data_IF_156099343369
#
_entry.id   IF_156099343369
#
_cell.length_a   1.000
_cell.length_b   1.000
_cell.length_c   1.000
_cell.angle_alpha   90.00
_cell.angle_beta   90.00
_cell.angle_gamma   90.00
#
_symmetry.space_group_name_H-M   'P 1'
#
loop_
_entity.id
_entity.type
_entity.pdbx_description
1 polymer ?
#
# COMPACT_ATOMS: atom_id res chain seq x y z
N UNK A 1 20.00 -79.61 30.16
CA UNK A 1 19.73 -79.12 28.67
C UNK A 1 18.54 -78.30 28.73
N UNK A 2 18.39 -76.72 28.42
CA UNK A 2 17.80 -76.16 27.67
C UNK A 2 15.92 -75.94 28.22
N UNK A 3 15.95 -74.87 29.08
CA UNK A 3 14.94 -74.24 29.48
C UNK A 3 14.07 -73.57 28.25
N UNK A 4 12.76 -73.23 28.02
CA UNK A 4 11.85 -72.14 26.97
C UNK A 4 12.08 -70.52 27.01
N UNK A 5 12.50 -69.88 26.47
CA UNK A 5 12.92 -68.84 26.35
C UNK A 5 11.24 -67.58 26.31
N UNK A 6 11.32 -67.14 27.42
CA UNK A 6 10.03 -66.27 27.47
C UNK A 6 10.00 -64.68 26.58
N UNK A 7 9.10 -64.87 25.44
CA UNK A 7 9.36 -63.45 24.42
C UNK A 7 8.63 -62.36 25.17
N UNK A 8 9.17 -60.74 25.67
CA UNK A 8 8.49 -60.12 25.72
C UNK A 8 8.10 -58.97 24.95
N UNK A 9 6.88 -59.11 24.95
CA UNK A 9 6.60 -57.86 24.04
C UNK A 9 7.08 -56.75 24.44
N UNK A 10 7.40 -55.98 23.55
CA UNK A 10 8.20 -54.43 23.84
C UNK A 10 6.63 -53.04 23.46
N UNK A 11 6.21 -52.87 24.63
CA UNK A 11 5.45 -51.74 23.82
C UNK A 11 6.24 -50.69 22.95
N UNK A 12 5.13 -50.45 21.97
CA UNK A 12 5.74 -49.37 21.32
C UNK A 12 4.89 -48.36 21.36
N UNK A 13 5.62 -47.06 21.94
CA UNK A 13 5.53 -46.02 22.39
C UNK A 13 5.16 -44.96 20.99
N UNK A 14 3.87 -45.24 20.89
CA UNK A 14 3.43 -44.07 19.76
C UNK A 14 3.72 -42.96 19.78
N UNK A 15 4.62 -41.74 19.59
CA UNK A 15 5.14 -40.57 19.68
C UNK A 15 3.85 -39.21 19.73
N UNK A 16 3.71 -38.65 20.42
CA UNK A 16 2.55 -37.36 20.29
C UNK A 16 2.96 -37.10 18.90
N UNK A 17 1.43 -37.32 18.48
CA UNK A 17 1.37 -36.17 16.70
C UNK A 17 1.96 -34.85 17.43
N UNK A 18 2.23 -34.14 16.74
CA UNK A 18 2.57 -32.86 16.50
C UNK A 18 1.03 -32.12 15.64
N UNK A 19 0.70 -31.23 16.67
CA UNK A 19 -0.77 -30.25 16.27
C UNK A 19 0.04 -30.10 14.93
N UNK A 20 -1.16 -30.42 13.92
CA UNK A 20 -0.93 -30.01 12.64
C UNK A 20 -0.88 -29.14 12.33
N UNK A 21 -0.24 -27.89 12.13
CA UNK A 21 -0.23 -26.79 11.74
C UNK A 21 -1.66 -26.47 10.58
N UNK A 22 -2.83 -26.15 10.80
CA UNK A 22 -3.51 -25.29 9.88
C UNK A 22 -2.95 -24.70 9.16
N UNK A 23 -3.59 -24.98 7.71
CA UNK A 23 -3.05 -23.92 6.63
C UNK A 23 -3.69 -22.80 6.59
N UNK A 24 -2.43 -21.59 6.80
CA UNK A 24 -2.94 -20.48 6.52
C UNK A 24 -4.46 -20.43 6.00
N UNK A 25 -5.35 -19.94 6.70
CA UNK A 25 -6.72 -19.30 5.74
C UNK A 25 -6.33 -18.30 5.05
N UNK A 26 -7.02 -19.01 3.96
CA UNK A 26 -7.27 -18.40 2.41
C UNK A 26 -7.99 -17.26 2.41
N UNK A 27 -7.65 -15.93 2.31
CA UNK A 27 -8.67 -14.84 2.13
C UNK A 27 -9.55 -15.57 1.51
N UNK A 28 -10.72 -14.97 1.90
CA UNK A 28 -12.18 -15.42 0.99
C UNK A 28 -12.02 -14.47 0.47
N UNK A 29 -12.92 -15.20 -1.09
CA UNK A 29 -13.45 -14.28 -2.35
C UNK A 29 -14.12 -13.19 -1.37
N UNK A 30 -15.10 -13.15 -0.73
CA UNK A 30 -16.04 -12.10 0.06
C UNK A 30 -14.79 -11.30 0.29
N UNK A 31 -13.47 -10.67 0.74
CA UNK A 31 -12.66 -9.68 1.22
C UNK A 31 -11.97 -9.83 0.21
N UNK A 32 -11.87 -10.10 -0.66
CA UNK A 32 -11.51 -9.86 -2.31
C UNK A 32 -12.16 -8.97 -2.85
N UNK A 33 -13.42 -9.29 -3.07
CA UNK A 33 -14.42 -8.43 -3.23
C UNK A 33 -15.03 -6.66 -2.85
N UNK A 34 -14.94 -6.68 -1.16
CA UNK A 34 -15.03 -5.57 -0.58
C UNK A 34 -13.72 -5.01 -0.74
N UNK A 35 -12.84 -4.81 -1.39
CA UNK A 35 -11.28 -3.80 -2.09
C UNK A 35 -11.84 -3.58 -2.78
N UNK A 36 -12.00 -2.45 -3.31
CA UNK A 36 -12.30 -1.52 -4.25
C UNK A 36 -11.32 -1.20 -5.15
N UNK A 37 -10.50 -1.36 -6.19
CA UNK A 37 -9.42 -0.99 -6.69
C UNK A 37 -9.16 0.67 -6.39
N UNK A 38 -8.12 1.38 -6.28
CA UNK A 38 -7.52 2.34 -6.04
C UNK A 38 -7.24 3.01 -7.20
N UNK A 39 -8.13 4.15 -7.89
CA UNK A 39 -7.54 4.71 -8.82
C UNK A 39 -6.71 5.93 -9.27
N UNK A 40 -5.69 5.78 -9.62
CA UNK A 40 -4.47 6.52 -9.65
C UNK A 40 -4.32 7.30 -11.31
N UNK A 41 -4.63 8.10 -11.37
CA UNK A 41 -5.02 9.19 -12.21
C UNK A 41 -3.72 9.80 -12.39
N UNK A 42 -2.52 8.91 -13.52
CA UNK A 42 -1.30 10.01 -14.23
C UNK A 42 -1.50 10.92 -15.02
N UNK A 43 -1.15 12.41 -14.94
CA UNK A 43 -0.85 13.20 -16.57
C UNK A 43 0.29 13.21 -16.51
N UNK A 44 1.33 12.70 -17.45
CA UNK A 44 2.67 13.02 -17.58
C UNK A 44 2.84 13.52 -19.56
N UNK A 45 3.95 13.69 -19.15
CA UNK A 45 4.69 14.56 -20.97
C UNK A 45 5.60 13.11 -20.97
N UNK A 46 5.27 12.78 -22.32
CA UNK A 46 6.41 11.63 -23.51
C UNK A 46 7.71 12.43 -23.31
N UNK A 47 7.62 13.90 -23.75
CA UNK A 47 9.23 14.69 -23.26
C UNK A 47 9.99 14.67 -22.38
N UNK A 48 9.43 14.49 -21.37
CA UNK A 48 10.18 14.40 -20.28
C UNK A 48 10.43 13.32 -19.54
N UNK A 49 11.99 12.83 -19.43
CA UNK A 49 12.18 11.56 -19.15
C UNK A 49 12.30 11.66 -17.67
N UNK A 50 12.05 12.52 -16.84
CA UNK A 50 11.53 12.38 -15.51
C UNK A 50 10.07 11.88 -15.66
N UNK A 51 8.77 12.23 -16.19
CA UNK A 51 7.89 11.95 -16.31
C UNK A 51 7.74 10.50 -16.92
N UNK A 52 8.33 9.77 -17.49
CA UNK A 52 8.53 8.82 -18.45
C UNK A 52 8.33 7.67 -16.91
N UNK A 53 9.68 7.51 -16.81
CA UNK A 53 10.59 7.03 -15.94
C UNK A 53 9.56 6.71 -14.32
N UNK A 54 8.97 7.69 -14.13
CA UNK A 54 7.74 7.83 -13.37
C UNK A 54 6.89 7.03 -13.42
N UNK A 55 6.09 7.39 -14.91
CA UNK A 55 5.02 6.79 -15.03
C UNK A 55 5.60 5.50 -15.22
N UNK A 56 6.35 4.81 -15.52
CA UNK A 56 6.68 3.23 -15.75
C UNK A 56 6.66 2.31 -14.63
N UNK A 57 7.20 3.68 -13.48
CA UNK A 57 7.65 2.73 -11.86
C UNK A 57 5.97 2.83 -11.20
N UNK A 58 5.40 3.64 -11.75
CA UNK A 58 3.85 3.45 -10.84
C UNK A 58 3.29 1.77 -11.61
N UNK A 59 3.35 2.45 -13.02
CA UNK A 59 2.71 0.90 -13.33
C UNK A 59 3.31 -0.37 -13.41
N UNK A 60 5.11 -0.13 -12.94
CA UNK A 60 5.43 -1.78 -12.13
C UNK A 60 4.89 -1.67 -10.45
N UNK A 61 4.18 -0.73 -9.63
CA UNK A 61 4.20 -1.07 -8.68
C UNK A 61 2.44 -1.46 -9.05
N UNK A 62 1.94 -1.17 -9.83
CA UNK A 62 0.55 -2.13 -9.57
C UNK A 62 0.78 -3.68 -9.25
N UNK A 63 1.90 -4.21 -9.87
CA UNK A 63 1.57 -5.90 -10.16
C UNK A 63 2.89 -5.93 -8.80
N UNK A 64 3.79 -4.91 -8.42
CA UNK A 64 4.83 -5.33 -6.87
C UNK A 64 4.68 -4.76 -5.73
N UNK A 65 3.95 -4.19 -5.81
CA UNK A 65 3.93 -3.30 -4.40
C UNK A 65 2.74 -3.66 -3.41
N UNK A 66 3.42 -3.82 -2.10
CA UNK A 66 4.48 -3.15 -1.79
C UNK A 66 5.62 -4.36 -2.20
N UNK A 67 6.63 -3.78 -2.50
CA UNK A 67 8.03 -4.64 -3.00
C UNK A 67 8.55 -5.35 -2.11
N UNK A 68 9.35 -6.51 -2.13
CA UNK A 68 9.82 -6.98 -1.27
C UNK A 68 10.42 -6.76 -0.26
N UNK A 69 10.20 -6.89 1.09
CA UNK A 69 10.81 -6.69 2.28
C UNK A 69 12.43 -6.66 1.95
N UNK A 70 13.29 -5.33 2.04
CA UNK A 70 14.24 -5.48 2.14
C UNK A 70 15.45 -6.44 3.19
N UNK A 71 14.56 -7.09 3.78
CA UNK A 71 14.92 -8.00 5.22
C UNK A 71 14.15 -9.08 5.46
N UNK A 72 14.64 -9.97 4.70
CA UNK A 72 14.07 -11.83 4.49
C UNK A 72 13.70 -12.17 6.31
N UNK A 73 14.16 -11.23 7.36
CA UNK A 73 13.85 -11.74 8.23
C UNK A 73 12.67 -10.85 8.88
N UNK A 74 12.13 -10.52 8.31
CA UNK A 74 10.71 -9.51 8.65
C UNK A 74 9.30 -10.69 7.74
N UNK A 75 9.67 -11.18 7.11
CA UNK A 75 8.72 -12.20 6.14
C UNK A 75 7.54 -12.45 7.12
N UNK A 76 8.21 -12.98 8.36
CA UNK A 76 7.01 -13.91 9.49
C UNK A 76 6.12 -12.89 10.00
N UNK A 77 6.05 -11.33 9.64
CA UNK A 77 4.67 -10.48 10.19
C UNK A 77 4.56 -9.86 9.09
N UNK A 78 4.67 -9.67 8.06
CA UNK A 78 3.91 -8.97 6.81
C UNK A 78 3.55 -9.87 5.46
N UNK A 79 3.52 -11.35 5.85
CA UNK A 79 2.78 -12.27 5.17
C UNK A 79 1.45 -11.93 4.54
N UNK A 80 1.38 -11.54 3.57
CA UNK A 80 0.52 -11.14 2.40
C UNK A 80 -0.02 -9.57 2.61
N UNK A 81 0.80 -8.75 2.02
CA UNK A 81 0.38 -7.30 2.07
C UNK A 81 0.36 -8.04 0.17
N UNK A 82 -0.78 -8.67 0.11
CA UNK A 82 -1.14 -8.59 -1.33
C UNK A 82 -0.98 -7.85 -2.39
N UNK A 83 -0.73 -8.19 -4.07
CA UNK A 83 -0.63 -7.52 -4.57
C UNK A 83 -1.70 -6.40 -4.68
N UNK A 84 -1.33 -4.97 -4.68
CA UNK A 84 -2.24 -3.67 -4.58
C UNK A 84 -2.94 -3.86 -5.73
N UNK A 85 -4.70 -3.86 -5.74
CA UNK A 85 -5.41 -3.33 -7.15
C UNK A 85 -5.37 -2.03 -7.18
N UNK A 86 -4.51 -1.63 -8.18
CA UNK A 86 -4.54 0.02 -8.52
C UNK A 86 -4.99 0.11 -10.03
N UNK A 87 -5.72 0.83 -10.44
CA UNK A 87 -6.04 1.35 -11.65
C UNK A 87 -5.77 2.54 -11.77
N UNK A 88 -4.79 2.15 -12.99
CA UNK A 88 -3.59 3.27 -13.44
C UNK A 88 -4.16 3.86 -14.44
N UNK A 89 -4.89 5.07 -14.76
CA UNK A 89 -5.34 5.90 -15.89
C UNK A 89 -4.16 7.20 -16.42
N UNK A 90 -3.56 6.66 -17.43
CA UNK A 90 -2.79 7.42 -17.84
C UNK A 90 -3.07 8.32 -19.02
N UNK A 91 -2.89 9.63 -18.52
CA UNK A 91 -3.35 10.74 -19.46
C UNK A 91 -2.02 11.55 -19.89
N UNK A 92 -1.49 11.44 -21.41
CA UNK A 92 -0.67 12.16 -22.39
C UNK A 92 -0.57 13.50 -22.67
N UNK A 93 -1.25 14.50 -21.58
CA UNK A 93 -1.58 16.01 -21.52
C UNK A 93 -1.21 16.52 -20.47
N UNK A 94 -1.56 18.10 -20.38
CA UNK A 94 -1.80 18.58 -19.04
C UNK A 94 -3.20 18.38 -18.77
N UNK A 95 -3.33 18.99 -17.48
CA UNK A 95 -4.74 18.99 -17.10
C UNK A 95 -4.79 20.19 -17.51
N UNK A 96 -6.40 20.20 -17.47
CA UNK A 96 -6.92 21.72 -18.12
C UNK A 96 -7.39 22.34 -16.92
N UNK A 97 -8.06 23.46 -17.43
CA UNK A 97 -8.20 24.60 -16.54
C UNK A 97 -8.99 24.12 -14.83
N UNK A 98 -9.81 23.58 -15.16
CA UNK A 98 -11.00 23.00 -13.99
C UNK A 98 -10.34 21.93 -13.56
N UNK A 99 -9.22 20.78 -14.44
CA UNK A 99 -8.39 19.73 -13.15
C UNK A 99 -7.28 20.71 -12.65
N UNK A 100 -6.94 21.31 -13.04
CA UNK A 100 -5.32 22.04 -12.02
C UNK A 100 -6.36 22.45 -11.15
N UNK A 101 -7.51 23.35 -10.80
CA UNK A 101 -8.25 23.60 -9.86
C UNK A 101 -8.72 22.88 -9.13
N UNK A 102 -8.86 22.02 -9.45
CA UNK A 102 -9.53 20.79 -8.41
C UNK A 102 -8.27 20.02 -7.71
N UNK A 103 -7.17 19.41 -8.85
CA UNK A 103 -5.84 19.15 -8.31
C UNK A 103 -5.00 20.11 -6.75
N UNK A 104 -5.38 21.35 -7.45
CA UNK A 104 -4.64 22.35 -6.32
C UNK A 104 -5.33 22.30 -5.02
N UNK A 105 -6.44 22.04 -4.86
CA UNK A 105 -7.12 21.71 -3.66
C UNK A 105 -6.86 20.21 -3.07
N UNK A 106 -5.84 19.30 -3.30
CA UNK A 106 -5.54 17.89 -3.19
C UNK A 106 -3.98 18.08 -2.80
N UNK A 107 -3.36 19.58 -3.14
CA UNK A 107 -2.31 19.17 -2.46
C UNK A 107 -2.36 19.99 -1.34
N UNK A 108 -0.80 19.48 -0.32
CA UNK A 108 -1.15 20.24 0.97
C UNK A 108 -0.76 21.89 1.09
N UNK A 109 0.16 21.92 -0.61
CA UNK A 109 0.40 23.71 -0.23
C UNK A 109 -0.33 24.14 -1.27
N UNK A 110 -1.36 24.58 -1.58
CA UNK A 110 -1.97 24.99 -2.55
C UNK A 110 -1.70 26.44 -3.33
N UNK A 111 -0.76 26.06 -4.12
CA UNK A 111 -0.33 27.31 -4.87
C UNK A 111 -0.45 27.27 -6.56
N UNK A 112 -0.37 27.75 -7.85
CA UNK A 112 -0.33 27.64 -8.63
C UNK A 112 1.65 27.44 -9.25
N UNK A 113 2.31 28.20 -8.58
CA UNK A 113 3.85 27.44 -8.40
C UNK A 113 4.49 26.51 -8.02
N UNK A 114 2.99 25.75 -7.66
CA UNK A 114 3.75 24.37 -7.21
C UNK A 114 3.98 23.11 -8.54
N UNK A 115 2.78 23.15 -9.73
CA UNK A 115 3.22 22.88 -10.57
C UNK A 115 3.97 23.38 -11.43
N UNK A 116 4.89 24.02 -11.34
CA UNK A 116 6.24 24.43 -11.96
C UNK A 116 7.70 23.83 -11.48
N UNK A 117 8.26 23.24 -11.77
CA UNK A 117 9.70 23.65 -11.64
C UNK A 117 10.39 24.20 -10.34
N UNK A 118 11.26 24.05 -9.36
CA UNK A 118 11.51 25.23 -8.64
C UNK A 118 12.88 25.84 -9.52
N UNK A 119 13.76 25.89 -10.11
CA UNK A 119 14.47 26.10 -10.97
C UNK A 119 13.91 27.03 -11.98
N UNK A 120 12.75 26.75 -12.45
CA UNK A 120 12.31 27.52 -13.51
C UNK A 120 11.18 28.69 -13.07
N UNK A 121 11.32 28.79 -11.49
CA UNK A 121 10.56 30.14 -11.32
C UNK A 121 10.97 31.26 -11.58
N UNK A 122 12.13 31.19 -11.26
CA UNK A 122 13.46 32.42 -10.96
C UNK A 122 13.43 33.07 -12.98
N UNK A 123 12.91 32.40 -13.40
CA UNK A 123 13.56 32.67 -15.28
C UNK A 123 11.45 33.10 -15.35
N UNK A 124 10.85 32.91 -14.50
CA UNK A 124 9.44 33.63 -15.28
C UNK A 124 9.34 34.79 -14.82
N UNK A 125 9.04 35.56 -16.01
CA UNK A 125 8.51 37.07 -16.13
C UNK A 125 7.20 37.33 -15.38
N UNK A 126 6.26 36.86 -15.00
CA UNK A 126 4.94 36.54 -13.81
C UNK A 126 4.75 35.02 -13.88
N UNK A 127 4.47 35.14 -12.43
CA UNK A 127 3.95 33.56 -11.81
C UNK A 127 2.25 33.63 -12.19
N UNK A 128 1.85 32.61 -12.27
CA UNK A 128 0.87 32.39 -12.51
C UNK A 128 -0.31 32.34 -11.12
N UNK A 129 -1.38 33.20 -11.31
CA UNK A 129 -2.04 33.56 -10.04
C UNK A 129 -3.47 32.38 -10.13
N UNK A 130 -4.18 32.10 -11.74
CA UNK A 130 -5.34 31.65 -12.31
C UNK A 130 -4.90 29.68 -12.42
N UNK A 131 -5.93 28.72 -12.63
CA UNK A 131 -5.54 28.07 -13.38
C UNK A 131 -5.18 28.19 -14.49
N UNK A 132 -6.19 29.15 -15.31
CA UNK A 132 -6.01 29.52 -17.06
C UNK A 132 -4.69 29.92 -17.06
N UNK A 133 -4.43 30.78 -16.55
CA UNK A 133 -2.60 31.35 -16.50
C UNK A 133 -1.46 30.52 -16.55
N UNK A 134 -1.69 29.57 -15.61
CA UNK A 134 -0.95 28.53 -15.52
C UNK A 134 -1.46 27.41 -16.90
N UNK A 135 -2.55 27.20 -17.46
CA UNK A 135 -2.60 26.39 -18.95
C UNK A 135 -1.66 27.15 -19.81
N UNK A 136 -2.38 27.92 -19.86
CA UNK A 136 -1.84 29.21 -21.18
C UNK A 136 -0.39 29.13 -20.84
N UNK A 137 0.74 29.71 -19.65
CA UNK A 137 2.10 29.39 -19.32
C UNK A 137 2.74 28.19 -19.93
N UNK A 138 1.92 26.43 -19.54
CA UNK A 138 2.48 25.29 -19.97
C UNK A 138 2.17 25.08 -21.50
N UNK A 139 0.75 25.72 -22.22
CA UNK A 139 0.86 25.70 -23.87
C UNK A 139 1.78 25.75 -24.57
N UNK A 140 2.58 26.86 -23.50
CA UNK A 140 3.83 27.71 -24.53
C UNK A 140 5.17 27.09 -24.48
N UNK A 141 5.44 26.74 -23.03
CA UNK A 141 6.56 26.19 -21.99
C UNK A 141 6.25 25.05 -21.30
N UNK A 142 6.13 23.88 -21.94
CA UNK A 142 5.44 22.48 -21.31
C UNK A 142 6.69 21.61 -20.45
N UNK A 143 8.15 22.47 -20.25
CA UNK A 143 8.75 21.96 -19.84
C UNK A 143 9.00 22.81 -18.35
N UNK A 144 8.42 23.69 -18.07
CA UNK A 144 8.67 24.13 -16.81
C UNK A 144 7.45 23.44 -16.21
N UNK A 145 6.80 22.72 -16.59
CA UNK A 145 5.70 22.08 -15.65
C UNK A 145 6.41 21.10 -14.74
N UNK A 146 6.46 20.46 -13.57
CA UNK A 146 6.47 19.74 -12.54
C UNK A 146 5.90 18.48 -12.96
N UNK A 147 6.43 17.62 -13.86
CA UNK A 147 6.06 16.17 -14.09
C UNK A 147 6.26 14.83 -13.35
N UNK A 148 5.39 14.11 -13.72
CA UNK A 148 4.21 13.77 -13.72
C UNK A 148 3.46 14.34 -12.75
N UNK A 149 1.76 14.42 -12.52
CA UNK A 149 0.73 14.99 -12.05
C UNK A 149 0.32 13.57 -11.14
N UNK A 150 0.19 13.13 -10.14
CA UNK A 150 -0.18 11.91 -10.10
C UNK A 150 -1.47 12.33 -8.69
N UNK A 151 -2.55 11.65 -9.62
CA UNK A 151 -3.97 12.20 -8.35
C UNK A 151 -4.74 10.99 -8.14
N UNK A 152 -5.31 10.48 -6.88
CA UNK A 152 -5.98 9.80 -6.31
C UNK A 152 -7.47 10.88 -6.29
N UNK A 153 -8.34 11.20 -6.85
CA UNK A 153 -9.40 11.23 -6.64
C UNK A 153 -10.23 11.19 -5.88
N UNK A 154 -10.35 9.42 -5.12
CA UNK A 154 -11.22 8.90 -4.56
C UNK A 154 -10.67 9.37 -3.13
N UNK A 155 -9.62 9.41 -2.66
CA UNK A 155 -8.66 9.56 -1.21
C UNK A 155 -8.67 11.08 -1.12
N UNK A 156 -8.85 12.16 -1.66
CA UNK A 156 -8.21 13.36 -2.15
C UNK A 156 -6.99 13.76 -2.08
N UNK A 157 -5.64 13.18 -2.66
CA UNK A 157 -4.85 13.27 -2.49
C UNK A 157 -4.27 13.19 -3.94
N UNK A 158 -3.30 14.71 -4.17
CA UNK A 158 -2.75 14.84 -5.47
C UNK A 158 -0.25 14.37 -4.85
N UNK A 159 -0.36 13.94 -5.71
CA UNK A 159 1.34 14.26 -5.62
C UNK A 159 1.95 14.93 -7.17
N UNK A 160 3.10 15.83 -6.94
CA UNK A 160 4.03 16.55 -8.00
C UNK A 160 5.60 15.81 -8.61
N UNK A 161 5.40 15.75 -9.11
CA UNK A 161 6.88 14.97 -10.04
C UNK A 161 6.94 13.89 -9.21
N UNK A 162 8.30 13.81 -8.72
CA UNK A 162 8.88 12.34 -8.05
C UNK A 162 8.33 11.76 -6.80
N UNK A 163 7.33 12.56 -6.31
CA UNK A 163 6.71 12.31 -4.71
C UNK A 163 5.46 11.40 -4.37
N UNK A 164 5.18 10.45 -5.79
CA UNK A 164 4.33 9.45 -5.73
C UNK A 164 4.17 8.50 -4.95
N UNK A 165 5.56 7.96 -3.93
CA UNK A 165 5.45 6.82 -3.34
C UNK A 165 4.33 6.96 -1.64
N UNK A 166 4.00 8.51 -1.33
CA UNK A 166 3.13 8.65 -0.37
C UNK A 166 1.80 8.28 -0.79
N UNK A 167 1.75 8.29 -2.11
CA UNK A 167 0.36 7.69 -2.91
C UNK A 167 0.20 6.38 -2.55
N UNK A 168 1.22 5.57 -2.98
CA UNK A 168 1.56 3.92 -2.71
C UNK A 168 1.36 3.14 -1.57
N UNK A 169 2.14 4.08 -0.82
CA UNK A 169 2.12 3.74 0.39
C UNK A 169 0.54 3.88 1.50
N UNK A 170 0.09 5.43 1.06
CA UNK A 170 -1.26 5.10 1.56
C UNK A 170 -2.17 4.42 1.35
N UNK A 171 -2.40 4.06 -0.27
CA UNK A 171 -3.08 3.58 -1.00
C UNK A 171 -2.60 1.57 -0.05
N UNK A 172 -1.55 1.22 0.18
CA UNK A 172 -1.70 0.05 0.47
C UNK A 172 -1.69 0.10 2.29
N UNK A 173 -1.33 1.13 3.04
CA UNK A 173 -2.06 1.53 4.39
C UNK A 173 -3.55 1.12 4.50
N UNK A 174 -3.98 1.86 3.83
CA UNK A 174 -5.59 1.55 3.70
C UNK A 174 -6.03 0.18 3.50
N UNK A 175 -5.41 -0.19 2.23
CA UNK A 175 -5.82 -2.09 2.32
C UNK A 175 -5.19 -2.64 3.53
N UNK A 176 -4.39 -2.53 4.03
CA UNK A 176 -3.64 -3.25 5.60
C UNK A 176 -4.98 -2.82 6.69
N UNK A 177 -5.62 -2.17 6.99
CA UNK A 177 -6.45 -1.73 7.42
C UNK A 177 -7.81 -2.54 7.61
N UNK A 178 -8.30 -2.41 6.13
CA UNK A 178 -9.16 -3.36 5.25
C UNK A 178 -8.81 -4.91 5.86
N UNK A 179 -7.83 -5.49 5.77
CA UNK A 179 -7.67 -6.71 6.17
C UNK A 179 -7.40 -7.09 7.36
N UNK A 180 -7.32 -6.00 8.22
CA UNK A 180 -7.34 -6.36 10.22
C UNK A 180 -8.56 -6.21 10.65
N UNK A 181 -9.58 -5.20 10.23
CA UNK A 181 -10.83 -5.45 10.67
C UNK A 181 -11.61 -6.33 10.95
N UNK A 182 -11.57 -7.69 10.20
CA UNK A 182 -12.18 -8.85 9.83
C UNK A 182 -11.40 -10.12 10.79
N UNK A 183 -10.06 -9.59 11.39
CA UNK A 183 -9.80 -10.36 12.39
C UNK A 183 -10.67 -10.86 13.46
N UNK A 184 -10.92 -12.10 14.28
CA UNK A 184 -12.14 -12.49 14.73
C UNK A 184 -11.35 -12.08 15.69
N UNK A 185 -12.05 -11.39 17.10
CA UNK A 185 -11.20 -10.83 18.59
C UNK A 185 -11.76 -11.89 18.89
N UNK A 186 -10.07 -12.55 19.22
CA UNK A 186 -9.94 -13.40 20.17
C UNK A 186 -10.63 -13.37 21.40
N UNK A 187 -11.22 -14.76 21.39
CA UNK A 187 -12.37 -14.12 22.95
C UNK A 187 -11.30 -14.07 23.76
N UNK A 188 -11.34 -12.84 24.60
CA UNK A 188 -11.27 -12.97 26.06
C UNK A 188 -10.70 -13.76 26.76
N UNK A 189 -9.31 -14.97 27.02
CA UNK A 189 -9.47 -15.51 27.86
C UNK A 189 -10.17 -15.48 29.20
N UNK A 190 -10.65 -15.97 29.61
CA UNK A 190 -11.37 -15.88 30.59
C UNK A 190 -10.46 -15.97 32.05
N UNK A 191 -10.26 -14.49 32.64
CA UNK A 191 -8.89 -14.26 33.78
C UNK A 191 -9.10 -15.80 34.68
N UNK A 192 -8.23 -16.68 34.77
CA UNK A 192 -7.74 -17.69 35.16
C UNK A 192 -8.42 -17.25 36.76
N UNK A 193 -9.16 -17.65 37.42
CA UNK A 193 -10.04 -16.83 38.62
C UNK A 193 -8.20 -17.58 39.35
N UNK A 194 -7.94 -16.17 40.51
CA UNK A 194 -6.67 -16.78 41.63
C UNK A 194 -6.96 -17.99 41.96
N UNK A 195 -5.70 -18.43 42.13
CA UNK A 195 -6.05 -19.76 42.76
C UNK A 195 -6.22 -19.95 44.56
N UNK A 196 -7.63 -20.39 44.64
CA UNK A 196 -8.01 -20.86 45.83
C UNK A 196 -7.33 -21.38 46.67
N UNK A 197 -6.49 -20.31 47.96
CA UNK A 197 -5.65 -20.55 48.96
C UNK A 197 -6.35 -21.83 49.39
N UNK A 198 -5.90 -23.29 49.45
CA UNK A 198 -6.05 -24.47 50.13
C UNK A 198 -5.95 -23.85 51.78
N UNK A 199 -7.50 -23.75 52.37
CA UNK A 199 -7.63 -23.52 53.77
C UNK A 199 -7.56 -24.93 54.62
N UNK A 200 -6.45 -25.24 54.86
CA UNK A 200 -6.18 -26.29 56.12
C UNK A 200 -7.13 -26.13 56.72
N UNK A 201 -8.09 -27.14 56.93
CA UNK A 201 -8.62 -27.38 57.96
C UNK A 201 -8.38 -28.32 59.01
N UNK A 202 -7.55 -27.65 60.58
CA UNK A 202 -6.80 -27.82 61.45
C UNK A 202 -8.33 -29.00 62.38
#
# INVERSE_FOLDING_TARGET
MSTPGVRQERDVEIPPQRPQRMPPKTMTEELWNKIEPTTLNVFHNPADPTSMRTTEAIQAAVHMYPGPPKNPKFVTKFKVRGALKLEVIVHERAPTAEEFRLILFLLPDPTYTSFIKPDALNDLRAVPTSSKALVQLIERQPELMLWPIVVDWEHDQASLGRKYKSLLDNAADRRAKVLTLDKPVEPERPEVPPATEWIDYD
#
